data_IF_613555878550
#
_entry.id   IF_613555878550
#
_cell.length_a   1.000
_cell.length_b   1.000
_cell.length_c   1.000
_cell.angle_alpha   90.00
_cell.angle_beta   90.00
_cell.angle_gamma   90.00
#
_symmetry.space_group_name_H-M   'P 1'
#
loop_
_entity.id
_entity.type
_entity.pdbx_description
1 polymer ?
#
# COMPACT_ATOMS: atom_id res chain seq x y z
N UNK A 1 -18.22 5.67 8.22
CA UNK A 1 -17.12 5.28 6.97
C UNK A 1 -16.11 4.64 8.01
N UNK A 2 -15.55 3.53 8.14
CA UNK A 2 -14.57 3.54 9.15
C UNK A 2 -13.12 3.63 8.63
N UNK A 3 -12.37 4.17 8.75
CA UNK A 3 -11.07 4.59 8.49
C UNK A 3 -9.84 4.35 9.29
N UNK A 4 -9.48 4.09 9.50
CA UNK A 4 -8.03 4.41 10.48
C UNK A 4 -7.86 5.96 10.02
N UNK A 5 -8.21 6.92 10.72
CA UNK A 5 -7.34 7.98 10.74
C UNK A 5 -6.83 8.63 12.20
N UNK A 6 -5.18 8.73 12.34
CA UNK A 6 -4.76 9.38 13.05
C UNK A 6 -4.62 10.85 13.07
N UNK A 7 -5.07 11.47 14.16
CA UNK A 7 -4.38 12.98 13.82
C UNK A 7 -3.66 13.27 15.15
N UNK A 8 -2.12 13.79 15.09
CA UNK A 8 -1.89 14.45 15.96
C UNK A 8 -2.13 16.22 16.51
N UNK A 9 -3.31 16.05 17.41
CA UNK A 9 -3.87 17.28 17.72
C UNK A 9 -3.30 17.88 19.26
N UNK A 10 -1.71 18.83 18.41
CA UNK A 10 -0.51 18.90 19.65
C UNK A 10 -0.25 17.52 19.78
N UNK A 11 0.63 17.39 21.06
CA UNK A 11 1.51 16.25 21.16
C UNK A 11 0.76 15.21 21.56
N UNK A 12 -0.47 15.20 21.44
CA UNK A 12 -1.34 13.74 21.88
C UNK A 12 -1.68 13.19 20.72
N UNK A 13 -1.49 11.96 20.22
CA UNK A 13 -1.99 10.76 19.28
C UNK A 13 -3.51 10.72 19.68
N UNK A 14 -3.95 10.69 18.62
CA UNK A 14 -5.57 10.15 18.95
C UNK A 14 -6.00 9.44 17.42
N UNK A 15 -6.90 8.76 17.52
CA UNK A 15 -7.80 7.55 16.72
C UNK A 15 -9.03 7.95 16.35
N UNK A 16 -9.47 7.98 15.24
CA UNK A 16 -10.83 7.90 15.41
C UNK A 16 -11.69 7.00 15.41
N UNK A 17 -12.29 7.16 16.22
CA UNK A 17 -13.69 5.55 16.35
C UNK A 17 -14.63 5.64 15.69
N UNK A 18 -14.70 5.14 14.43
CA UNK A 18 -15.66 5.25 13.57
C UNK A 18 -17.11 4.81 13.91
N UNK A 19 -17.27 4.22 14.74
CA UNK A 19 -18.85 3.59 15.59
C UNK A 19 -18.80 4.86 16.39
N UNK A 20 -17.85 5.65 17.06
CA UNK A 20 -18.66 6.42 18.01
C UNK A 20 -18.54 7.65 17.17
N UNK A 21 -18.28 7.77 16.10
CA UNK A 21 -17.65 9.00 15.23
C UNK A 21 -16.99 10.12 16.39
N UNK A 22 -16.16 9.71 16.99
CA UNK A 22 -14.94 10.45 18.38
C UNK A 22 -13.82 10.49 17.39
N UNK A 23 -12.66 11.34 17.98
CA UNK A 23 -11.55 10.96 18.23
C UNK A 23 -11.71 10.45 19.86
N UNK A 24 -10.45 9.55 19.67
CA UNK A 24 -10.00 8.84 21.37
C UNK A 24 -8.75 8.61 21.37
N UNK A 25 -7.84 8.66 22.72
CA UNK A 25 -6.26 7.93 22.62
C UNK A 25 -6.11 6.76 22.46
N UNK A 26 -7.23 5.99 22.76
CA UNK A 26 -7.40 4.39 22.87
C UNK A 26 -7.25 4.00 21.20
N UNK A 27 -6.30 2.93 20.80
CA UNK A 27 -6.28 2.59 18.98
C UNK A 27 -8.41 1.67 19.40
N UNK A 28 -8.76 2.09 17.96
CA UNK A 28 -9.84 1.12 17.87
C UNK A 28 -9.67 -1.00 17.93
N UNK A 29 -10.66 -1.39 17.80
CA UNK A 29 -10.27 -3.13 17.39
C UNK A 29 -9.93 -2.87 15.96
N UNK A 30 -9.02 -4.29 15.96
CA UNK A 30 -8.27 -4.30 14.68
C UNK A 30 -9.48 -4.48 13.14
N UNK A 31 -10.47 -5.11 13.56
CA UNK A 31 -11.65 -5.42 12.58
C UNK A 31 -12.37 -3.42 12.36
N UNK A 32 -12.19 -3.02 12.78
CA UNK A 32 -12.29 -0.99 13.10
C UNK A 32 -11.53 -0.75 12.37
N UNK A 33 -10.06 -0.87 12.31
CA UNK A 33 -8.86 -0.26 11.74
C UNK A 33 -8.99 -0.45 9.67
N UNK A 34 -9.96 -1.16 9.16
CA UNK A 34 -9.52 -0.96 7.95
C UNK A 34 -11.06 -1.57 7.39
N UNK A 35 -11.39 -0.37 6.32
CA UNK A 35 -13.20 -0.66 5.54
C UNK A 35 -12.94 -1.73 4.67
N UNK A 36 -13.52 -2.79 4.80
CA UNK A 36 -13.51 -3.84 3.89
C UNK A 36 -13.91 -3.45 3.24
N UNK A 37 -14.98 -2.13 2.06
CA UNK A 37 -15.38 -2.28 1.37
C UNK A 37 -14.44 -1.44 0.23
N UNK A 38 -12.95 -1.36 0.99
CA UNK A 38 -11.93 -0.19 -0.06
C UNK A 38 -11.73 -1.51 -0.79
N UNK A 39 -11.04 -1.59 -1.68
CA UNK A 39 -10.42 -2.47 -2.89
C UNK A 39 -9.10 -1.95 -3.54
N UNK A 40 -8.40 -1.87 -2.60
CA UNK A 40 -6.80 -1.55 -2.47
C UNK A 40 -5.88 -2.77 -2.47
N UNK A 41 -6.32 -3.34 -3.34
CA UNK A 41 -5.16 -4.83 -3.15
C UNK A 41 -3.76 -4.64 -3.90
N UNK A 42 -2.79 -5.39 -3.25
CA UNK A 42 -1.76 -4.97 -3.06
C UNK A 42 -0.95 -6.57 -3.39
N UNK A 43 0.71 -6.87 -3.39
CA UNK A 43 1.62 -7.79 -2.91
C UNK A 43 0.90 -8.76 -3.97
N UNK A 44 0.50 -8.95 -5.15
CA UNK A 44 0.43 -10.57 -5.28
C UNK A 44 1.11 -10.58 -6.68
N UNK A 45 2.29 -9.83 -7.18
CA UNK A 45 3.26 -10.44 -7.51
C UNK A 45 4.69 -8.91 -7.13
N UNK A 46 4.89 -9.10 -5.42
CA UNK A 46 6.07 -7.92 -5.09
C UNK A 46 7.54 -8.23 -5.75
N UNK A 47 7.60 -6.81 -5.66
CA UNK A 47 9.22 -6.68 -5.69
C UNK A 47 10.21 -6.96 -4.89
N UNK A 48 11.55 -7.29 -5.21
CA UNK A 48 12.45 -7.86 -4.48
C UNK A 48 14.19 -7.53 -4.88
N UNK A 49 14.76 -7.31 -3.77
CA UNK A 49 16.56 -7.59 -4.88
C UNK A 49 16.79 -8.68 -5.28
N UNK A 50 17.91 -9.00 -5.68
CA UNK A 50 18.36 -10.26 -5.89
C UNK A 50 18.38 -10.84 -4.72
N UNK A 51 18.71 -10.64 -3.18
CA UNK A 51 18.84 -11.59 -2.12
C UNK A 51 17.03 -12.45 -2.30
N UNK A 52 16.52 -11.43 -1.79
CA UNK A 52 14.83 -12.07 -2.11
C UNK A 52 14.44 -13.33 -3.28
N UNK A 53 14.98 -14.56 -3.36
CA UNK A 53 14.87 -15.21 -4.07
C UNK A 53 13.45 -15.33 -4.27
N UNK A 54 12.42 -15.53 -3.79
CA UNK A 54 10.72 -15.38 -3.83
C UNK A 54 10.12 -14.34 -4.13
N UNK A 55 10.79 -13.44 -4.10
CA UNK A 55 10.12 -12.31 -5.17
C UNK A 55 10.28 -12.33 -6.43
N UNK A 56 8.79 -12.75 -7.20
CA UNK A 56 8.97 -12.48 -8.73
C UNK A 56 9.19 -11.94 -9.65
N UNK A 57 9.40 -10.43 -8.95
CA UNK A 57 9.92 -9.12 -9.92
C UNK A 57 10.65 -8.70 -9.55
N UNK A 58 11.80 -8.43 -10.05
CA UNK A 58 13.07 -7.39 -9.81
C UNK A 58 13.13 -5.69 -9.10
N UNK A 59 13.83 -5.13 -8.60
CA UNK A 59 13.58 -3.81 -8.78
C UNK A 59 13.41 -3.36 -10.31
N UNK A 60 14.20 -3.89 -11.13
CA UNK A 60 14.08 -3.11 -12.53
C UNK A 60 12.82 -3.23 -13.25
N UNK A 61 11.72 -3.74 -12.47
CA UNK A 61 10.36 -4.47 -12.84
C UNK A 61 10.22 -5.23 -13.72
N UNK A 62 11.22 -6.01 -13.91
CA UNK A 62 11.40 -6.94 -15.14
C UNK A 62 10.85 -8.38 -14.23
N UNK A 63 10.19 -9.00 -14.92
CA UNK A 63 9.33 -10.54 -14.36
C UNK A 63 10.72 -11.51 -14.67
N UNK A 64 10.70 -12.03 -13.45
CA UNK A 64 11.92 -13.15 -12.90
C UNK A 64 11.87 -14.45 -14.42
N UNK A 65 12.57 -14.77 -15.41
CA UNK A 65 12.13 -15.95 -15.78
C UNK A 65 12.16 -15.37 -17.51
N UNK A 66 11.43 -14.33 -17.29
CA UNK A 66 11.51 -13.80 -18.84
C UNK A 66 12.28 -12.29 -19.28
N UNK A 67 12.45 -12.13 -20.81
CA UNK A 67 13.72 -11.16 -21.33
C UNK A 67 12.56 -9.86 -21.21
N UNK A 68 11.25 -9.83 -21.41
CA UNK A 68 10.69 -8.70 -21.93
C UNK A 68 9.27 -8.24 -21.19
N UNK A 69 9.34 -8.41 -20.58
CA UNK A 69 7.73 -8.18 -19.30
C UNK A 69 8.12 -7.84 -18.25
N UNK A 70 7.05 -6.20 -18.22
CA UNK A 70 7.65 -5.41 -16.92
C UNK A 70 6.24 -5.55 -16.22
N UNK A 71 6.52 -5.29 -15.07
CA UNK A 71 5.26 -5.10 -14.31
C UNK A 71 5.48 -3.83 -13.79
N UNK A 72 4.27 -3.20 -13.17
CA UNK A 72 3.91 -1.77 -12.19
C UNK A 72 2.85 -1.62 -11.19
N UNK A 73 2.72 -0.68 -11.06
CA UNK A 73 1.55 -0.58 -9.91
C UNK A 73 1.01 -1.81 -9.08
N UNK A 74 -0.05 -1.54 -8.27
CA UNK A 74 -0.29 -2.18 -7.00
C UNK A 74 0.09 -3.55 -6.73
N UNK A 75 0.76 -4.70 -7.64
CA UNK A 75 0.72 -5.61 -7.29
C UNK A 75 1.81 -5.99 -6.81
N UNK A 76 2.72 -5.01 -6.98
CA UNK A 76 4.53 -4.87 -6.77
C UNK A 76 4.80 -4.63 -5.37
N UNK A 77 3.41 -3.75 -4.63
CA UNK A 77 4.13 -3.49 -3.32
C UNK A 77 3.42 -4.14 -2.07
N UNK A 78 4.68 -4.26 -1.38
CA UNK A 78 4.38 -4.86 0.07
C UNK A 78 3.53 -4.95 0.82
N UNK A 79 2.77 -3.99 1.04
CA UNK A 79 1.20 -3.97 1.97
C UNK A 79 0.63 -2.69 1.41
N UNK A 80 -0.63 -3.08 0.77
CA UNK A 80 -1.79 -1.95 0.80
C UNK A 80 -1.95 -1.20 2.13
N UNK A 81 -2.05 0.00 2.36
CA UNK A 81 -2.06 0.88 3.57
C UNK A 81 -2.98 2.25 2.87
N UNK A 82 -2.63 2.94 2.14
CA UNK A 82 -3.30 4.67 2.20
C UNK A 82 -4.71 4.30 1.57
N UNK A 83 -5.02 5.72 1.72
CA UNK A 83 -6.68 6.01 1.50
C UNK A 83 -6.87 6.17 -0.47
N UNK A 84 -5.71 6.19 -0.96
CA UNK A 84 -5.77 5.58 -2.72
C UNK A 84 -4.15 5.65 -3.02
N UNK A 85 -4.61 4.98 -3.65
CA UNK A 85 -2.77 4.48 -4.35
C UNK A 85 -2.64 4.58 -5.52
N UNK A 86 -3.63 5.54 -5.97
CA UNK A 86 -3.63 5.80 -7.53
C UNK A 86 -1.88 6.63 -7.98
N UNK A 87 -2.34 7.58 -6.92
CA UNK A 87 -0.73 8.28 -7.40
C UNK A 87 0.57 8.17 -7.27
N UNK A 88 0.64 7.31 -6.41
CA UNK A 88 1.68 6.21 -6.60
C UNK A 88 1.81 5.34 -7.48
N UNK A 89 0.79 4.44 -7.91
CA UNK A 89 0.93 3.85 -8.77
C UNK A 89 1.48 4.72 -10.66
N UNK A 90 0.57 5.77 -10.58
CA UNK A 90 1.32 6.73 -11.69
C UNK A 90 2.62 7.00 -11.50
N UNK A 91 2.81 6.79 -10.62
CA UNK A 91 4.77 7.62 -10.28
C UNK A 91 5.27 6.43 -10.70
N UNK A 92 4.82 5.30 -10.25
CA UNK A 92 5.96 4.17 -10.83
C UNK A 92 5.67 3.28 -12.08
N UNK A 93 4.68 4.33 -12.76
CA UNK A 93 3.90 3.50 -14.45
C UNK A 93 5.16 4.37 -14.99
N UNK A 94 4.77 5.91 -14.47
CA UNK A 94 6.20 6.82 -15.05
C UNK A 94 7.73 6.84 -14.80
N UNK A 95 7.74 5.83 -14.06
CA UNK A 95 8.90 5.29 -13.47
C UNK A 95 9.72 4.25 -14.48
N UNK A 96 8.69 3.10 -14.64
CA UNK A 96 9.08 2.41 -15.95
C UNK A 96 9.29 2.88 -16.71
N UNK A 97 8.06 3.98 -17.24
CA UNK A 97 8.39 4.31 -18.95
C UNK A 97 9.83 5.15 -19.06
N UNK A 98 10.58 5.85 -17.79
CA UNK A 98 11.74 6.61 -18.43
C UNK A 98 12.82 5.52 -18.01
N UNK A 99 12.80 3.78 -17.74
CA UNK A 99 13.63 2.82 -17.58
C UNK A 99 13.71 2.03 -18.70
N UNK A 100 12.89 1.66 -19.81
CA UNK A 100 12.67 1.20 -20.45
C UNK A 100 13.12 1.87 -21.89
#
# INVERSE_FOLDING_TARGET
MNKLSCSANGDDLEYWHATDKKWKKDPPPSDQIRNKNLVHDASTMWIGDNEDTEAPVGLDYRLKGVNNVYLTGGALWPTGGSWNPVLTIVAMAMHLADTI
#
